data_IF_850132889583
#
_entry.id   IF_850132889583
#
_cell.length_a   1.000
_cell.length_b   1.000
_cell.length_c   1.000
_cell.angle_alpha   90.00
_cell.angle_beta   90.00
_cell.angle_gamma   90.00
#
_symmetry.space_group_name_H-M   'P 1'
#
loop_
_entity.id
_entity.type
_entity.pdbx_description
1 polymer ?
#
# COMPACT_ATOMS: atom_id res chain seq x y z
N UNK A 1 35.01 32.09 -63.04
CA UNK A 1 36.00 32.14 -62.48
C UNK A 1 35.09 32.59 -60.92
N UNK A 2 35.04 31.92 -59.89
CA UNK A 2 34.98 31.93 -58.06
C UNK A 2 33.80 32.59 -58.07
N UNK A 3 32.59 31.06 -57.08
CA UNK A 3 31.36 31.01 -56.18
C UNK A 3 32.11 31.06 -55.59
N UNK A 4 31.16 32.23 -54.30
CA UNK A 4 31.18 31.99 -52.74
C UNK A 4 30.63 33.00 -52.20
N UNK A 5 29.56 32.44 -51.37
CA UNK A 5 29.27 31.72 -49.85
C UNK A 5 28.30 32.04 -48.98
N UNK A 6 27.32 30.84 -49.02
CA UNK A 6 26.31 31.38 -48.28
C UNK A 6 26.53 30.82 -47.12
N UNK A 7 26.02 31.92 -46.44
CA UNK A 7 26.06 32.09 -44.64
C UNK A 7 24.22 31.47 -44.27
N UNK A 8 24.35 30.09 -43.59
CA UNK A 8 23.43 29.41 -43.04
C UNK A 8 23.60 29.89 -41.80
N UNK A 9 22.61 30.85 -40.75
CA UNK A 9 22.30 31.34 -39.89
C UNK A 9 21.59 30.35 -38.85
N UNK A 10 22.17 29.51 -38.02
CA UNK A 10 21.66 28.60 -37.02
C UNK A 10 20.56 29.30 -36.15
N UNK A 11 19.45 29.52 -36.52
CA UNK A 11 18.23 29.87 -35.11
C UNK A 11 18.12 28.86 -33.99
N UNK A 12 18.71 29.19 -33.07
CA UNK A 12 18.73 28.61 -31.58
C UNK A 12 17.12 28.49 -31.14
N UNK A 13 15.81 27.82 -32.01
CA UNK A 13 14.43 27.62 -31.26
C UNK A 13 15.22 27.33 -29.64
N UNK A 14 15.10 28.36 -28.53
CA UNK A 14 14.53 27.97 -26.89
C UNK A 14 13.55 27.51 -26.73
N UNK A 15 13.26 26.29 -27.22
CA UNK A 15 11.92 25.41 -26.58
C UNK A 15 11.87 25.27 -24.58
N UNK A 16 10.58 26.71 -24.74
CA UNK A 16 10.22 26.61 -23.28
C UNK A 16 9.61 25.72 -23.35
N UNK A 17 9.83 24.54 -22.60
CA UNK A 17 8.79 23.33 -21.98
C UNK A 17 7.97 24.29 -21.05
N UNK A 18 6.58 23.88 -21.17
CA UNK A 18 5.76 24.65 -20.41
C UNK A 18 5.72 23.23 -19.38
N UNK A 19 5.40 24.21 -18.24
CA UNK A 19 5.17 22.90 -16.65
C UNK A 19 3.50 22.57 -16.51
N UNK A 20 2.81 22.74 -17.84
CA UNK A 20 2.00 22.11 -17.78
C UNK A 20 1.79 20.46 -18.02
N UNK A 21 2.48 19.84 -18.28
CA UNK A 21 2.64 18.18 -17.88
C UNK A 21 2.50 17.75 -16.72
N UNK A 22 3.73 18.52 -15.89
CA UNK A 22 3.86 18.01 -14.53
C UNK A 22 2.99 18.20 -13.69
N UNK A 23 1.50 19.40 -13.95
CA UNK A 23 0.33 19.79 -12.57
C UNK A 23 0.10 18.74 -13.27
N UNK A 24 -0.42 18.11 -14.49
CA UNK A 24 -1.74 17.37 -14.88
C UNK A 24 -1.30 15.74 -15.08
N UNK A 25 0.06 15.42 -14.10
CA UNK A 25 0.27 13.98 -13.19
C UNK A 25 0.11 14.13 -12.26
N UNK A 26 0.31 15.27 -11.53
CA UNK A 26 0.08 15.02 -10.25
C UNK A 26 -1.14 15.79 -9.67
N UNK A 27 -2.46 16.15 -10.90
CA UNK A 27 -3.40 15.94 -10.57
C UNK A 27 -4.73 14.93 -10.91
N UNK A 28 -3.72 14.14 -11.79
CA UNK A 28 -4.08 12.82 -13.11
C UNK A 28 -4.29 11.56 -11.66
N UNK A 29 -2.70 11.43 -10.82
CA UNK A 29 -2.65 10.65 -10.19
C UNK A 29 -2.73 10.62 -8.80
N UNK A 30 -3.19 12.07 -8.10
CA UNK A 30 -3.97 12.45 -7.00
C UNK A 30 -5.65 12.55 -7.46
N UNK A 31 -6.21 11.93 -8.04
CA UNK A 31 -7.42 11.37 -8.65
C UNK A 31 -8.88 11.89 -7.74
N UNK A 32 -8.24 11.83 -6.14
CA UNK A 32 -8.90 12.93 -5.28
C UNK A 32 -8.27 13.51 -4.44
N UNK A 33 -7.34 14.49 -4.82
CA UNK A 33 -6.40 14.52 -3.23
C UNK A 33 -6.39 13.95 -2.24
N UNK A 34 -6.39 12.63 -2.59
CA UNK A 34 -6.21 11.72 -1.36
C UNK A 34 -4.54 11.80 -0.21
N UNK A 35 -4.64 12.31 0.74
CA UNK A 35 -3.87 13.46 1.70
C UNK A 35 -2.49 12.64 1.76
N UNK A 36 -2.64 11.05 1.71
CA UNK A 36 -1.49 10.48 2.01
C UNK A 36 -0.57 10.48 0.80
N UNK A 37 -1.05 10.67 -0.48
CA UNK A 37 -0.37 11.01 -1.87
C UNK A 37 0.42 12.14 -2.22
N UNK A 38 1.78 11.77 -1.32
CA UNK A 38 1.94 13.03 -1.39
C UNK A 38 3.81 13.60 -2.15
N UNK A 39 3.95 12.41 -2.89
CA UNK A 39 4.94 12.59 -4.73
C UNK A 39 4.78 12.73 -6.01
N UNK A 40 5.39 12.91 -6.83
CA UNK A 40 5.06 12.90 -8.09
C UNK A 40 5.22 11.69 -8.94
N UNK A 41 6.05 10.50 -8.05
CA UNK A 41 5.83 9.14 -8.97
C UNK A 41 4.49 8.43 -9.00
N UNK A 42 4.04 8.17 -10.64
CA UNK A 42 3.44 7.42 -11.25
C UNK A 42 3.20 6.15 -10.53
N UNK A 43 2.19 5.76 -10.13
CA UNK A 43 1.54 5.04 -9.37
C UNK A 43 1.09 3.89 -9.82
N UNK A 44 1.27 2.66 -9.70
CA UNK A 44 0.62 1.59 -11.38
C UNK A 44 -1.00 1.27 -11.00
N UNK A 45 -1.09 0.99 -11.79
CA UNK A 45 -2.91 1.42 -11.95
C UNK A 45 -3.52 0.57 -10.68
N UNK A 46 -3.32 -0.75 -10.00
CA UNK A 46 -3.85 -1.33 -8.83
C UNK A 46 -3.81 -1.05 -7.54
N UNK A 47 -2.49 0.21 -7.85
CA UNK A 47 -2.38 1.07 -6.63
C UNK A 47 -3.22 2.20 -6.45
N UNK A 48 -2.97 3.18 -7.50
CA UNK A 48 -3.88 4.34 -7.67
C UNK A 48 -5.84 3.83 -7.35
N UNK A 49 -5.65 2.55 -7.94
CA UNK A 49 -7.33 2.73 -7.68
C UNK A 49 -7.37 2.10 -6.45
N UNK A 50 -6.69 1.27 -5.36
CA UNK A 50 -7.22 0.86 -4.52
C UNK A 50 -6.87 2.07 -3.66
N UNK A 51 -5.96 2.90 -3.75
CA UNK A 51 -5.60 4.66 -2.70
C UNK A 51 -7.53 5.04 -3.24
N UNK A 52 -7.75 5.35 -4.48
CA UNK A 52 -8.75 6.22 -4.86
C UNK A 52 -10.43 5.34 -3.88
N UNK A 53 -10.54 4.22 -4.02
CA UNK A 53 -11.38 3.48 -3.07
C UNK A 53 -11.54 3.89 -1.49
N UNK A 54 -10.14 4.16 -1.04
CA UNK A 54 -10.22 4.67 0.74
C UNK A 54 -9.87 5.67 0.55
N UNK A 55 -9.61 6.72 0.00
CA UNK A 55 -9.21 8.03 0.16
C UNK A 55 -10.61 8.63 1.06
N UNK A 56 -11.81 8.50 0.58
CA UNK A 56 -12.88 9.06 1.12
C UNK A 56 -13.01 8.83 2.60
N UNK A 57 -12.28 7.77 3.29
CA UNK A 57 -12.61 6.84 4.56
C UNK A 57 -11.24 7.78 5.35
N UNK A 58 -10.04 7.92 4.46
CA UNK A 58 -8.60 7.73 5.47
C UNK A 58 -8.60 9.24 5.58
N UNK A 59 -8.49 9.78 6.90
CA UNK A 59 -7.61 11.07 7.09
C UNK A 59 -6.07 10.83 7.32
N UNK A 60 -5.33 11.87 7.30
CA UNK A 60 -4.35 12.23 7.75
C UNK A 60 -4.06 13.11 8.46
N UNK A 61 -2.67 12.94 9.64
CA UNK A 61 -2.50 13.99 10.49
C UNK A 61 -0.50 14.32 9.71
N UNK A 62 -0.44 15.46 9.25
CA UNK A 62 0.31 16.31 8.64
C UNK A 62 1.50 16.13 9.49
N UNK A 63 1.53 16.31 11.01
CA UNK A 63 2.17 16.83 11.97
C UNK A 63 3.46 15.12 12.07
N UNK A 64 2.51 14.54 11.93
CA UNK A 64 3.07 13.12 12.38
C UNK A 64 3.73 12.38 10.97
N UNK A 65 5.25 12.36 11.07
CA UNK A 65 5.66 11.42 9.85
C UNK A 65 5.46 10.08 9.67
N UNK A 66 5.47 8.93 8.84
CA UNK A 66 6.19 7.71 9.00
C UNK A 66 7.12 7.33 8.66
N UNK A 67 6.74 6.25 7.54
CA UNK A 67 7.44 5.80 6.74
C UNK A 67 8.17 7.02 5.08
N UNK A 68 9.10 6.73 4.89
CA UNK A 68 9.47 7.90 3.58
C UNK A 68 8.85 9.19 3.60
N UNK A 69 8.23 9.87 4.36
CA UNK A 69 8.01 11.06 4.96
C UNK A 69 6.26 11.11 4.57
N UNK A 70 5.73 9.89 4.52
CA UNK A 70 4.28 9.93 4.07
C UNK A 70 4.18 10.68 5.24
N UNK A 71 2.75 10.89 5.74
CA UNK A 71 2.03 11.60 7.04
C UNK A 71 0.91 10.45 7.83
N UNK A 72 1.04 10.67 8.98
CA UNK A 72 0.22 9.75 9.83
C UNK A 72 -0.95 9.17 9.02
N UNK A 73 -1.69 7.99 8.25
CA UNK A 73 -2.80 7.92 8.19
C UNK A 73 -3.73 7.27 9.12
N UNK A 74 -5.02 7.74 9.18
CA UNK A 74 -6.07 6.85 9.79
C UNK A 74 -7.54 6.85 9.11
N UNK A 75 -7.86 5.64 10.25
CA UNK A 75 -9.22 5.29 9.23
C UNK A 75 -9.95 5.21 10.78
N UNK A 76 -10.85 5.40 11.04
CA UNK A 76 -11.35 5.16 12.08
C UNK A 76 -10.94 5.52 13.41
N UNK A 77 -10.73 4.62 14.15
CA UNK A 77 -9.80 4.49 15.27
C UNK A 77 -8.32 4.47 14.69
N UNK A 78 -7.60 3.88 14.42
CA UNK A 78 -6.77 3.00 13.14
C UNK A 78 -5.74 3.89 13.11
N UNK A 79 -4.92 4.50 13.31
CA UNK A 79 -3.38 5.16 12.96
C UNK A 79 -2.13 4.26 12.60
N UNK A 80 -2.25 4.60 11.32
CA UNK A 80 -1.01 3.65 11.01
C UNK A 80 0.53 4.14 11.79
N UNK A 81 0.81 4.89 12.17
CA UNK A 81 1.93 5.04 13.43
C UNK A 81 1.52 3.87 14.51
N UNK A 82 0.73 3.60 15.31
CA UNK A 82 0.00 2.61 16.23
C UNK A 82 0.63 1.14 16.08
N UNK A 83 0.42 1.01 14.20
CA UNK A 83 0.60 0.01 14.13
C UNK A 83 2.15 -0.15 13.12
N UNK A 84 3.17 1.04 13.21
CA UNK A 84 3.79 0.88 12.01
C UNK A 84 5.03 0.00 12.56
N UNK A 85 4.87 -1.01 11.94
CA UNK A 85 6.09 -2.36 11.95
C UNK A 85 7.66 -1.75 11.59
N UNK A 86 7.80 -1.03 10.89
CA UNK A 86 9.21 -0.20 10.91
C UNK A 86 9.67 0.69 12.13
N UNK A 87 8.80 0.94 12.96
CA UNK A 87 9.50 0.98 14.71
C UNK A 87 9.32 0.34 15.58
N UNK A 88 9.27 -1.16 14.83
CA UNK A 88 9.64 -2.81 15.80
C UNK A 88 10.54 -2.58 15.72
N UNK A 89 11.19 -3.50 16.74
CA UNK A 89 12.34 -4.75 16.45
C UNK A 89 12.47 -6.05 15.50
N UNK A 90 11.02 -6.09 15.19
CA UNK A 90 10.26 -7.36 14.68
C UNK A 90 10.98 -7.83 13.42
N UNK A 91 10.75 -8.86 13.15
CA UNK A 91 10.99 -8.93 11.20
C UNK A 91 9.52 -8.72 11.25
N UNK A 92 8.97 -8.07 9.85
CA UNK A 92 7.28 -7.86 9.52
C UNK A 92 6.05 -8.93 9.30
N UNK A 93 6.66 -10.32 9.74
CA UNK A 93 6.06 -11.15 9.65
C UNK A 93 5.57 -11.69 11.22
N UNK A 94 6.71 -11.23 12.15
CA UNK A 94 6.31 -11.39 13.73
C UNK A 94 5.62 -10.56 14.08
N UNK A 95 5.57 -9.30 13.53
CA UNK A 95 5.57 -8.10 13.82
C UNK A 95 3.70 -8.32 13.37
N UNK A 96 3.10 -8.87 12.18
CA UNK A 96 2.11 -9.09 11.94
C UNK A 96 1.24 -10.11 12.50
N UNK A 97 2.44 -11.33 12.21
CA UNK A 97 1.20 -12.20 13.82
C UNK A 97 0.97 -11.67 15.13
N UNK A 98 1.93 -11.05 15.32
CA UNK A 98 1.43 -10.45 16.96
C UNK A 98 0.45 -9.51 17.11
N UNK A 99 0.40 -8.43 16.69
CA UNK A 99 -0.52 -7.30 16.16
C UNK A 99 -1.91 -7.80 15.95
N UNK A 100 -1.95 -8.28 14.41
CA UNK A 100 -3.35 -8.94 14.19
C UNK A 100 -3.97 -10.13 14.58
N UNK A 101 -4.28 -10.25 15.57
CA UNK A 101 -4.78 -11.77 16.12
C UNK A 101 -6.28 -11.08 15.92
N UNK A 102 -7.11 -12.58 15.74
CA UNK A 102 -7.81 -12.47 15.66
C UNK A 102 -9.01 -13.02 16.80
N UNK A 103 -10.15 -12.89 17.22
CA UNK A 103 -11.00 -13.64 18.43
C UNK A 103 -11.04 -14.78 17.75
N UNK A 104 -11.54 -15.51 18.94
CA UNK A 104 -12.27 -17.46 19.09
C UNK A 104 -13.33 -17.05 20.06
N UNK A 105 -14.63 -17.87 19.12
CA UNK A 105 -14.50 -17.94 17.73
C UNK A 105 -14.43 -16.84 16.72
N UNK A 106 -13.87 -17.20 15.57
CA UNK A 106 -13.18 -16.51 14.30
C UNK A 106 -14.19 -15.88 13.97
N UNK A 107 -15.32 -16.31 13.64
CA UNK A 107 -17.03 -15.43 13.18
C UNK A 107 -17.42 -14.25 14.19
N UNK A 108 -16.58 -14.35 15.75
CA UNK A 108 -17.02 -12.88 16.64
C UNK A 108 -15.77 -11.72 16.64
N UNK A 109 -14.51 -12.13 15.27
CA UNK A 109 -13.49 -10.88 15.02
C UNK A 109 -14.37 -9.90 14.37
N UNK A 110 -14.09 -8.45 14.63
CA UNK A 110 -14.06 -7.41 14.22
C UNK A 110 -13.47 -7.59 12.86
N UNK A 111 -14.22 -7.22 11.95
CA UNK A 111 -13.88 -7.29 10.50
C UNK A 111 -14.06 -5.90 10.41
N UNK A 112 -14.72 -5.15 10.73
CA UNK A 112 -14.28 -3.54 10.55
C UNK A 112 -12.91 -2.66 10.87
N UNK A 113 -12.30 -3.05 11.94
CA UNK A 113 -11.20 -2.88 12.68
C UNK A 113 -10.32 -3.59 11.48
N UNK A 114 -10.02 -4.59 11.18
CA UNK A 114 -9.30 -5.24 10.20
C UNK A 114 -9.27 -4.47 8.85
N UNK A 115 -10.19 -3.94 8.51
CA UNK A 115 -10.64 -3.54 7.12
C UNK A 115 -9.95 -2.10 7.21
N UNK A 116 -10.13 -1.50 8.71
CA UNK A 116 -9.39 -0.38 8.49
C UNK A 116 -7.58 -0.42 9.41
N UNK A 117 -7.34 -1.27 9.56
CA UNK A 117 -5.68 -1.66 9.56
C UNK A 117 -5.64 -2.00 7.95
N UNK A 118 -6.09 -2.63 7.53
CA UNK A 118 -5.60 -2.67 5.58
C UNK A 118 -5.85 -1.41 4.64
N UNK A 119 -6.75 -0.28 5.13
CA UNK A 119 -6.84 0.50 4.70
C UNK A 119 -5.40 1.58 4.60
N UNK A 120 -5.33 1.43 6.19
CA UNK A 120 -4.21 2.10 6.78
C UNK A 120 -2.74 1.84 6.04
N UNK A 121 -2.73 0.39 5.90
CA UNK A 121 -1.53 0.04 5.17
C UNK A 121 -1.75 0.27 3.76
N UNK A 122 -2.64 0.31 3.20
CA UNK A 122 -2.61 0.29 1.68
C UNK A 122 -2.64 1.91 1.50
N UNK A 123 -3.13 2.91 2.43
CA UNK A 123 -2.84 4.24 1.99
C UNK A 123 -1.06 5.04 2.18
N UNK A 124 -0.37 3.89 3.25
CA UNK A 124 0.99 4.39 3.65
C UNK A 124 1.32 3.81 2.36
N UNK A 125 1.62 2.40 1.69
CA UNK A 125 2.00 1.96 0.72
C UNK A 125 1.90 3.05 -0.85
N UNK A 126 0.52 3.47 -1.04
CA UNK A 126 0.82 4.29 -2.16
C UNK A 126 1.49 5.60 -1.93
N UNK A 127 1.34 5.86 -0.63
CA UNK A 127 1.97 7.13 -0.31
C UNK A 127 3.83 6.90 -0.33
N UNK A 128 4.13 5.81 0.27
CA UNK A 128 5.75 5.44 -0.21
C UNK A 128 6.11 5.48 -1.58
N UNK A 129 5.54 4.49 -2.39
CA UNK A 129 5.29 4.64 -3.93
C UNK A 129 4.98 6.20 -4.70
N UNK A 130 4.41 6.88 -4.08
CA UNK A 130 4.19 8.03 -4.41
C UNK A 130 5.36 9.09 -4.20
N UNK A 131 6.60 8.80 -3.46
CA UNK A 131 7.74 9.24 -3.71
C UNK A 131 9.28 8.49 -4.29
N UNK A 132 8.65 7.35 -4.51
CA UNK A 132 9.37 6.14 -5.18
C UNK A 132 10.16 5.57 -4.06
N UNK A 133 9.87 5.43 -3.04
CA UNK A 133 10.56 5.03 -1.97
C UNK A 133 10.38 3.43 -1.67
N UNK A 134 10.79 2.49 -0.97
CA UNK A 134 11.01 1.24 -1.01
C UNK A 134 9.46 0.95 0.05
N UNK A 135 8.79 0.16 -0.79
CA UNK A 135 7.70 -0.10 0.32
C UNK A 135 8.03 -1.80 0.24
N UNK A 136 8.51 -2.53 -0.65
CA UNK A 136 8.47 -3.91 -0.06
C UNK A 136 8.45 -4.69 1.53
N UNK A 137 8.98 -3.84 2.53
CA UNK A 137 8.66 -4.20 4.00
C UNK A 137 7.30 -4.34 4.19
N UNK A 138 6.65 -3.18 3.26
CA UNK A 138 4.86 -3.18 4.30
C UNK A 138 4.59 -4.31 3.65
N UNK A 139 4.77 -4.69 2.55
CA UNK A 139 3.92 -6.02 1.76
C UNK A 139 3.29 -6.48 2.83
N UNK A 140 4.48 -7.74 3.95
CA UNK A 140 3.90 -8.63 4.60
C UNK A 140 3.03 -8.60 5.54
N UNK A 141 2.66 -7.49 6.27
CA UNK A 141 1.55 -7.05 6.97
C UNK A 141 0.20 -7.12 6.16
N UNK A 142 0.64 -5.83 5.45
CA UNK A 142 -0.91 -6.11 4.06
C UNK A 142 -0.79 -6.68 3.36
N UNK A 143 -0.27 -8.11 3.12
CA UNK A 143 -0.99 -9.31 2.75
C UNK A 143 -1.17 -9.65 3.85
N UNK A 144 -0.78 -10.19 5.49
CA UNK A 144 -1.11 -11.03 5.64
C UNK A 144 -3.06 -10.31 6.60
N UNK A 145 -3.00 -9.16 6.49
CA UNK A 145 -3.92 -8.34 6.65
C UNK A 145 -4.96 -8.77 5.75
N UNK A 146 -4.77 -8.56 4.70
CA UNK A 146 -5.63 -9.44 3.43
C UNK A 146 -6.16 -10.77 4.13
N UNK A 147 -5.58 -11.34 3.98
CA UNK A 147 -5.46 -13.15 4.47
C UNK A 147 -6.53 -13.56 5.69
N UNK A 148 -6.20 -12.50 6.36
CA UNK A 148 -7.09 -12.34 7.98
C UNK A 148 -8.34 -12.02 7.32
N UNK A 149 -8.65 -10.83 6.69
CA UNK A 149 -10.43 -10.01 6.70
C UNK A 149 -10.72 -11.01 5.71
N UNK A 150 -10.38 -12.18 4.87
CA UNK A 150 -10.68 -13.11 3.65
C UNK A 150 -10.93 -14.39 5.00
N UNK A 151 -10.38 -14.61 5.97
CA UNK A 151 -10.95 -15.81 6.82
C UNK A 151 -12.08 -15.28 7.64
N UNK A 152 -11.93 -13.72 8.27
CA UNK A 152 -13.19 -13.50 8.85
C UNK A 152 -14.49 -13.16 8.08
N UNK A 153 -14.32 -13.23 7.29
CA UNK A 153 -15.22 -12.50 6.25
C UNK A 153 -15.78 -14.29 5.91
N UNK A 154 -15.06 -15.25 5.40
CA UNK A 154 -15.32 -16.53 5.38
C UNK A 154 -16.28 -17.29 6.81
N UNK A 155 -15.86 -16.98 7.92
CA UNK A 155 -15.97 -17.58 9.02
C UNK A 155 -17.46 -16.91 9.74
N UNK A 156 -17.46 -15.22 9.10
CA UNK A 156 -18.88 -14.62 9.20
C UNK A 156 -19.97 -15.45 7.36
N UNK A 157 -19.32 -15.93 6.93
CA UNK A 157 -20.77 -16.51 5.82
C UNK A 157 -20.81 -15.36 4.74
N UNK A 158 -19.70 -14.75 4.63
CA UNK A 158 -18.90 -13.72 3.36
C UNK A 158 -17.67 -13.96 2.81
N UNK A 159 -17.72 -15.18 2.11
CA UNK A 159 -16.58 -15.70 1.81
C UNK A 159 -16.25 -14.44 -0.07
N UNK A 160 -14.81 -14.11 0.03
CA UNK A 160 -14.56 -13.17 -1.23
C UNK A 160 -15.13 -13.92 -2.47
N UNK A 161 -15.13 -13.35 -3.31
CA UNK A 161 -15.70 -14.18 -4.20
C UNK A 161 -14.66 -13.72 -5.80
N UNK A 162 -13.72 -13.23 -5.52
CA UNK A 162 -12.46 -12.19 -6.16
C UNK A 162 -11.38 -13.51 -5.99
N UNK A 163 -10.46 -14.33 -6.54
CA UNK A 163 -9.44 -15.64 -6.78
C UNK A 163 -8.10 -14.67 -6.31
N UNK A 164 -8.07 -13.63 -6.43
CA UNK A 164 -6.97 -12.38 -5.87
C UNK A 164 -7.40 -12.42 -4.16
N UNK A 165 -8.48 -12.80 -3.66
CA UNK A 165 -8.96 -12.33 -2.82
C UNK A 165 -8.76 -14.22 -1.47
N UNK A 166 -9.27 -14.77 -2.27
CA UNK A 166 -8.97 -16.23 -1.17
C UNK A 166 -7.76 -16.27 -0.40
N UNK A 167 -8.40 -17.57 0.39
CA UNK A 167 -7.51 -17.09 1.86
C UNK A 167 -6.17 -17.97 1.23
N UNK A 168 -6.02 -18.65 0.41
CA UNK A 168 -4.95 -19.80 0.02
C UNK A 168 -4.21 -19.00 -1.02
N UNK A 169 -4.79 -18.03 -1.40
CA UNK A 169 -4.08 -16.97 -2.32
C UNK A 169 -3.41 -16.21 -1.27
N UNK A 170 -4.01 -15.58 -0.70
CA UNK A 170 -3.07 -14.51 -0.03
C UNK A 170 -2.10 -15.46 1.06
N UNK A 171 -2.37 -16.33 1.26
CA UNK A 171 -1.27 -17.39 2.65
C UNK A 171 -0.50 -17.38 1.23
N UNK A 172 -0.05 -17.50 0.10
CA UNK A 172 0.63 -18.02 -0.74
C UNK A 172 1.50 -16.34 -1.40
N UNK A 173 1.09 -15.78 -1.23
CA UNK A 173 1.86 -14.00 -1.03
C UNK A 173 2.54 -13.71 0.33
N UNK A 174 1.48 -14.16 1.56
CA UNK A 174 2.48 -13.79 2.24
C UNK A 174 3.65 -14.59 2.41
N UNK A 175 3.60 -15.80 2.48
CA UNK A 175 4.76 -17.01 2.16
C UNK A 175 5.74 -16.32 0.95
N UNK A 176 5.44 -16.10 -0.11
CA UNK A 176 6.29 -15.31 -1.40
C UNK A 176 7.08 -14.45 -0.46
N UNK A 177 6.22 -13.41 -0.35
CA UNK A 177 7.34 -12.10 0.15
C UNK A 177 7.91 -11.95 1.54
N UNK A 178 8.04 -12.84 2.35
CA UNK A 178 8.31 -13.80 3.42
C UNK A 178 9.86 -14.88 3.53
N UNK A 179 10.55 -15.22 2.24
CA UNK A 179 11.42 -16.10 2.16
C UNK A 179 12.32 -16.12 3.77
N UNK A 180 12.86 -14.93 3.90
CA UNK A 180 13.98 -14.74 5.52
C UNK A 180 13.30 -15.51 6.56
N UNK A 181 11.60 -15.26 6.94
CA UNK A 181 11.74 -15.07 8.25
C UNK A 181 11.56 -17.22 8.37
N UNK A 182 11.88 -16.88 9.78
CA UNK A 182 11.57 -18.61 10.56
C UNK A 182 10.81 -19.04 9.73
N UNK A 183 11.16 -20.43 9.78
CA UNK A 183 10.30 -21.98 9.30
C UNK A 183 9.40 -21.87 10.91
N UNK A 184 9.51 -21.54 11.57
CA UNK A 184 8.12 -21.78 12.75
C UNK A 184 6.97 -20.63 12.23
N UNK A 185 7.45 -19.67 12.03
CA UNK A 185 6.20 -18.53 11.52
C UNK A 185 5.50 -18.66 10.04
N UNK A 186 6.45 -19.30 9.26
CA UNK A 186 5.74 -19.59 7.90
C UNK A 186 5.09 -20.62 8.61
N UNK A 187 5.04 -21.64 9.15
CA UNK A 187 4.23 -22.65 9.50
C UNK A 187 3.19 -22.07 10.29
N UNK A 188 2.92 -21.51 11.31
CA UNK A 188 1.88 -20.51 12.26
C UNK A 188 0.82 -19.83 10.62
N UNK A 189 1.51 -19.29 9.91
CA UNK A 189 0.89 -18.70 8.66
C UNK A 189 -0.03 -19.76 8.05
N UNK A 190 0.75 -20.71 7.45
CA UNK A 190 0.47 -22.01 7.00
C UNK A 190 -0.64 -22.79 7.84
N UNK A 191 -0.53 -22.61 9.05
CA UNK A 191 -2.03 -23.52 9.42
C UNK A 191 -2.83 -22.22 9.78
N UNK A 192 -2.77 -21.21 10.28
CA UNK A 192 -3.89 -20.45 10.21
C UNK A 192 -5.01 -20.38 8.91
N UNK A 193 -4.21 -20.50 7.66
CA UNK A 193 -5.14 -20.43 6.62
C UNK A 193 -6.11 -21.57 6.60
N UNK A 194 -5.53 -22.47 7.48
CA UNK A 194 -6.83 -23.52 7.62
C UNK A 194 -7.88 -23.40 7.98
N UNK A 195 -7.66 -22.68 9.01
CA UNK A 195 -8.78 -22.25 10.32
C UNK A 195 -9.73 -21.07 9.75
N UNK A 196 -10.98 -21.65 9.34
CA UNK A 196 -12.13 -21.07 8.38
C UNK A 196 -13.52 -20.73 8.94
N UNK A 197 -13.52 -21.44 10.58
CA UNK A 197 -14.83 -21.21 11.30
C UNK A 197 -14.32 -21.06 12.61
#
# INVERSE_FOLDING_TARGET
>A
MKFSIAAVVFGASSALASPLVERDLVERQAGAGACFVIGKTTLPKEVSDAAASIAPRVKCNAAVKTIDGVPDVIEGDVAFSKINFAESKQTPLAFALENFKTATPLASTDLKKFQAEADVYTATEAGIRSVGGNFAPIKIPKFFLAMQISRIQTAQGNPPKAPGQDIDHLRDKVLKNSPRESKALLDQVTQLATVRA
#
